data_IF_694977255621
#
_entry.id   IF_694977255621
#
_cell.length_a   1.000
_cell.length_b   1.000
_cell.length_c   1.000
_cell.angle_alpha   90.00
_cell.angle_beta   90.00
_cell.angle_gamma   90.00
#
_symmetry.space_group_name_H-M   'P 1'
#
loop_
_entity.id
_entity.type
_entity.pdbx_description
1 polymer ?
#
# COMPACT_ATOMS: atom_id res chain seq x y z
N UNK A 1 25.87 13.80 -3.57
CA UNK A 1 25.42 12.51 -3.74
C UNK A 1 24.92 11.56 -4.72
N UNK A 2 25.49 10.36 -4.87
CA UNK A 2 24.89 9.70 -6.23
C UNK A 2 23.58 8.39 -5.38
N UNK A 3 22.36 8.64 -5.88
CA UNK A 3 21.40 7.66 -5.40
C UNK A 3 20.95 6.83 -5.97
N UNK A 4 20.57 5.33 -6.03
CA UNK A 4 20.27 4.23 -6.71
C UNK A 4 18.64 3.67 -5.48
N UNK A 5 17.69 4.29 -6.58
CA UNK A 5 16.41 3.68 -5.99
C UNK A 5 15.69 2.50 -6.12
N UNK A 6 15.46 1.81 -5.58
CA UNK A 6 14.68 0.78 -6.65
C UNK A 6 13.04 0.80 -5.45
N UNK A 7 12.31 0.48 -6.45
CA UNK A 7 10.81 0.58 -6.13
C UNK A 7 10.65 0.04 -7.48
N UNK A 8 9.37 -1.24 -6.69
CA UNK A 8 8.76 -2.58 -7.53
C UNK A 8 7.91 -2.70 -7.58
N UNK A 9 6.92 -1.53 -7.38
CA UNK A 9 5.31 -1.57 -7.06
C UNK A 9 4.91 0.06 -7.78
N UNK A 10 3.77 0.45 -7.85
CA UNK A 10 3.18 2.03 -8.01
C UNK A 10 3.12 2.40 -6.40
N UNK A 11 3.24 1.90 -5.01
CA UNK A 11 2.84 2.35 -3.97
C UNK A 11 5.03 2.55 -3.24
N UNK A 12 5.61 2.11 -4.32
CA UNK A 12 6.92 2.36 -3.72
C UNK A 12 7.22 3.39 -5.21
N UNK A 13 6.71 3.73 -5.97
CA UNK A 13 7.03 4.45 -7.09
C UNK A 13 6.48 5.95 -6.07
N UNK A 14 4.88 6.13 -5.69
CA UNK A 14 4.82 7.10 -4.87
C UNK A 14 5.24 7.28 -3.72
N UNK A 15 6.34 6.35 -3.17
CA UNK A 15 6.85 6.75 -1.40
C UNK A 15 8.09 7.15 -1.83
N UNK A 16 8.77 6.43 -2.88
CA UNK A 16 9.78 6.77 -3.51
C UNK A 16 9.69 8.52 -4.51
N UNK A 17 8.98 8.84 -4.60
CA UNK A 17 9.11 10.41 -5.50
C UNK A 17 8.79 11.10 -4.20
N UNK A 18 8.20 10.84 -2.91
CA UNK A 18 8.25 11.79 -1.83
C UNK A 18 9.42 12.07 -1.05
N UNK A 19 9.96 10.81 -1.07
CA UNK A 19 11.73 10.61 -0.72
C UNK A 19 12.67 11.41 -1.44
N UNK A 20 12.66 10.89 -2.67
CA UNK A 20 13.22 11.82 -3.74
C UNK A 20 13.19 13.11 -3.88
N UNK A 21 11.88 13.89 -3.36
CA UNK A 21 11.55 15.19 -3.08
C UNK A 21 12.24 15.89 -1.70
N UNK A 22 12.12 14.78 -0.44
CA UNK A 22 12.67 15.51 0.44
C UNK A 22 14.30 14.99 0.40
N UNK A 23 15.18 14.44 -0.19
CA UNK A 23 16.17 14.28 -0.37
C UNK A 23 17.17 15.52 -0.99
N UNK A 24 16.04 16.17 -2.32
CA UNK A 24 16.53 17.27 -3.09
C UNK A 24 16.68 18.46 -1.71
N UNK A 25 15.83 18.53 -0.65
CA UNK A 25 16.01 19.55 0.59
C UNK A 25 17.19 19.28 1.27
N UNK A 26 17.93 18.08 1.69
CA UNK A 26 19.03 17.27 2.00
C UNK A 26 20.06 18.14 1.49
N UNK A 27 20.20 17.61 -0.08
CA UNK A 27 21.25 17.52 -0.94
C UNK A 27 20.73 17.78 -2.13
N UNK A 28 21.12 19.33 -2.50
CA UNK A 28 20.56 20.07 -3.55
C UNK A 28 21.48 19.98 -5.19
N UNK A 29 22.52 18.70 -4.94
CA UNK A 29 23.01 18.24 -5.69
C UNK A 29 23.10 16.68 -6.11
N UNK A 30 22.08 15.94 -5.29
CA UNK A 30 21.36 14.89 -5.41
C UNK A 30 20.86 14.67 -6.88
N UNK A 31 21.72 13.38 -7.20
CA UNK A 31 22.21 12.33 -8.34
C UNK A 31 21.32 11.19 -8.22
N UNK A 32 19.95 11.48 -8.95
CA UNK A 32 18.79 10.31 -8.79
C UNK A 32 19.56 8.99 -9.80
N UNK A 33 19.20 7.48 -10.24
CA UNK A 33 19.04 6.71 -10.84
C UNK A 33 18.31 5.96 -10.20
N UNK A 34 17.20 5.45 -10.51
CA UNK A 34 15.87 4.34 -10.21
C UNK A 34 15.12 3.30 -10.79
N UNK A 35 14.80 2.63 -10.44
CA UNK A 35 13.90 1.36 -10.67
C UNK A 35 12.57 2.05 -9.77
N UNK A 36 11.34 2.25 -11.02
CA UNK A 36 10.29 2.87 -10.27
C UNK A 36 9.41 3.33 -11.57
N UNK A 37 8.52 4.18 -11.39
CA UNK A 37 7.38 4.69 -12.00
C UNK A 37 7.38 6.23 -12.27
N UNK A 38 6.65 6.60 -13.23
CA UNK A 38 6.04 8.00 -13.29
C UNK A 38 6.14 9.44 -12.43
N UNK A 39 5.46 8.50 -11.16
CA UNK A 39 6.10 9.93 -10.02
C UNK A 39 7.35 10.27 -10.00
N UNK A 40 8.09 9.34 -9.21
CA UNK A 40 10.03 9.07 -9.33
C UNK A 40 10.34 10.36 -10.66
N UNK A 41 9.95 9.89 -11.72
CA UNK A 41 10.28 10.20 -12.95
C UNK A 41 9.76 11.96 -13.14
N UNK A 42 8.79 12.54 -12.42
CA UNK A 42 8.45 13.59 -12.32
C UNK A 42 9.70 14.40 -11.63
N UNK A 43 10.22 13.79 -10.48
CA UNK A 43 10.91 14.72 -9.48
C UNK A 43 11.76 14.59 -10.40
N UNK A 44 12.95 13.89 -10.99
CA UNK A 44 13.94 14.22 -11.59
C UNK A 44 15.20 12.66 -11.84
N UNK A 45 15.88 12.92 -12.46
CA UNK A 45 16.81 11.83 -12.41
C UNK A 45 16.89 10.27 -13.68
N UNK A 46 17.79 9.67 -13.52
CA UNK A 46 17.66 8.59 -14.66
C UNK A 46 16.79 7.37 -14.42
N UNK A 47 15.64 7.15 -15.00
CA UNK A 47 14.86 5.68 -14.75
C UNK A 47 15.60 5.08 -15.36
N UNK A 48 15.81 3.99 -15.15
CA UNK A 48 16.17 2.57 -15.30
C UNK A 48 15.45 1.51 -16.10
N UNK A 49 13.98 1.48 -15.16
CA UNK A 49 13.43 0.47 -15.07
C UNK A 49 11.96 1.04 -14.87
N UNK A 50 10.72 0.88 -15.86
CA UNK A 50 9.38 1.27 -15.30
C UNK A 50 8.90 -0.21 -14.34
N UNK A 51 8.31 -0.18 -12.48
CA UNK A 51 7.81 -1.05 -12.14
C UNK A 51 7.01 -1.64 -12.72
N UNK A 52 6.04 -1.31 -13.71
CA UNK A 52 5.06 -2.36 -14.49
C UNK A 52 5.41 -3.34 -15.26
N UNK A 53 7.09 -2.82 -15.55
CA UNK A 53 8.04 -4.06 -16.47
C UNK A 53 8.28 -5.42 -15.22
N UNK A 54 8.27 -4.96 -13.79
CA UNK A 54 8.66 -6.01 -12.79
C UNK A 54 7.59 -6.44 -12.13
N UNK A 55 6.32 -5.99 -12.02
CA UNK A 55 5.05 -6.77 -11.96
C UNK A 55 4.75 -8.08 -12.11
N UNK A 56 5.27 -8.86 -11.87
CA UNK A 56 5.29 -10.81 -11.69
C UNK A 56 4.67 -10.76 -10.45
N UNK A 57 3.42 -10.53 -10.34
CA UNK A 57 2.59 -10.70 -8.94
C UNK A 57 2.00 -12.45 -8.85
N UNK A 58 1.97 -13.44 -8.13
CA UNK A 58 1.41 -14.64 -7.80
C UNK A 58 2.35 -15.91 -7.83
N UNK A 59 2.11 -16.87 -7.37
CA UNK A 59 3.23 -18.32 -7.69
C UNK A 59 3.30 -18.76 -9.21
N UNK A 60 2.32 -18.89 -9.25
CA UNK A 60 2.14 -19.63 -11.41
C UNK A 60 2.76 -18.02 -11.84
N UNK A 61 3.22 -17.10 -11.96
CA UNK A 61 3.44 -15.80 -12.86
C UNK A 61 5.10 -15.68 -12.48
N UNK A 62 5.39 -15.91 -11.29
CA UNK A 62 6.88 -16.24 -10.80
C UNK A 62 7.28 -16.88 -11.25
N UNK A 63 6.48 -17.97 -11.01
CA UNK A 63 7.48 -19.59 -11.98
C UNK A 63 7.50 -19.36 -13.22
N UNK A 64 7.11 -18.70 -14.06
CA UNK A 64 6.85 -18.81 -15.83
C UNK A 64 7.55 -17.51 -16.14
N UNK A 65 7.76 -16.28 -15.37
CA UNK A 65 8.49 -15.47 -15.28
C UNK A 65 10.18 -14.83 -14.87
N UNK A 66 10.13 -16.63 -14.20
CA UNK A 66 11.40 -16.62 -13.59
C UNK A 66 13.30 -16.63 -14.23
N UNK A 67 13.45 -16.99 -15.89
CA UNK A 67 13.84 -15.96 -16.35
C UNK A 67 14.29 -14.70 -16.35
N UNK A 68 13.65 -13.88 -16.63
CA UNK A 68 13.09 -12.94 -16.93
C UNK A 68 13.55 -11.81 -15.35
N UNK A 69 12.80 -12.36 -14.39
CA UNK A 69 13.28 -11.86 -12.87
C UNK A 69 14.84 -12.06 -12.84
N UNK A 70 15.43 -13.59 -13.00
CA UNK A 70 16.87 -13.25 -12.56
C UNK A 70 17.63 -12.19 -14.07
N UNK A 71 17.54 -12.34 -14.79
CA UNK A 71 17.93 -11.31 -16.15
C UNK A 71 17.77 -9.51 -15.09
N UNK A 72 16.73 -9.32 -15.18
CA UNK A 72 16.75 -8.10 -14.28
C UNK A 72 17.63 -7.93 -12.95
N UNK A 73 17.76 -8.72 -12.23
CA UNK A 73 18.94 -9.20 -11.26
C UNK A 73 20.15 -8.75 -11.63
N UNK A 74 20.56 -9.60 -12.79
CA UNK A 74 21.77 -9.50 -13.52
C UNK A 74 22.06 -8.05 -13.77
N UNK A 75 21.22 -7.51 -14.90
CA UNK A 75 21.13 -5.75 -14.75
C UNK A 75 20.93 -4.97 -14.32
N UNK A 76 20.31 -5.32 -12.96
CA UNK A 76 20.82 -4.42 -12.11
C UNK A 76 21.83 -4.53 -11.25
N UNK A 77 22.80 -5.11 -11.35
CA UNK A 77 24.05 -5.35 -10.19
C UNK A 77 24.73 -4.82 -11.30
N UNK A 78 24.93 -5.18 -12.75
CA UNK A 78 25.84 -4.48 -13.96
C UNK A 78 25.57 -2.89 -13.69
N UNK A 79 24.24 -2.34 -13.66
CA UNK A 79 23.77 -1.17 -13.79
C UNK A 79 24.25 -0.08 -12.28
N UNK A 80 24.17 -0.85 -11.24
CA UNK A 80 25.07 -0.83 -9.87
C UNK A 80 26.05 -0.32 -10.00
N UNK A 81 27.07 -1.25 -10.58
CA UNK A 81 28.49 -1.48 -10.82
C UNK A 81 29.01 -0.66 -11.31
N UNK A 82 28.65 0.16 -12.46
CA UNK A 82 28.75 1.10 -13.71
C UNK A 82 28.56 2.15 -12.87
N UNK A 83 27.19 2.46 -12.58
CA UNK A 83 26.69 3.70 -11.59
C UNK A 83 28.10 4.53 -10.26
N UNK A 84 28.28 3.28 -9.84
CA UNK A 84 28.88 3.52 -8.42
C UNK A 84 28.43 4.87 -7.42
N UNK A 85 27.39 3.84 -7.02
CA UNK A 85 26.12 5.08 -6.07
C UNK A 85 26.68 4.97 -4.96
N UNK A 86 26.91 6.41 -3.97
CA UNK A 86 26.80 6.75 -2.63
C UNK A 86 26.18 5.62 -1.76
N UNK A 87 24.55 5.65 -2.17
CA UNK A 87 24.17 4.73 -1.27
C UNK A 87 22.79 4.19 -2.04
N UNK A 88 22.35 3.00 -2.27
CA UNK A 88 21.22 2.08 -2.23
C UNK A 88 20.29 2.12 -1.61
N UNK A 89 19.26 2.92 -2.06
CA UNK A 89 17.70 2.72 -1.09
C UNK A 89 16.73 2.10 -1.89
N UNK A 90 16.08 0.91 -0.83
CA UNK A 90 15.70 -0.56 -1.73
C UNK A 90 13.94 -0.22 -0.76
N UNK A 91 13.73 0.31 -1.64
CA UNK A 91 11.74 0.54 -1.21
C UNK A 91 11.41 -1.34 -1.29
N UNK A 92 10.77 -1.65 -0.44
CA UNK A 92 9.96 -3.13 -0.43
C UNK A 92 10.14 -3.67 -0.89
N UNK A 93 9.36 -4.24 -2.03
CA UNK A 93 10.02 -5.59 -2.94
C UNK A 93 10.75 -6.34 -2.25
N UNK A 94 10.46 -7.37 -1.40
CA UNK A 94 11.77 -8.18 -0.53
C UNK A 94 12.30 -9.42 -1.72
N UNK A 95 11.08 -9.65 -2.27
CA UNK A 95 12.06 -10.95 -3.18
C UNK A 95 13.22 -10.28 -4.24
N UNK A 96 13.46 -9.14 -4.65
CA UNK A 96 13.90 -9.07 -5.32
C UNK A 96 15.38 -8.18 -4.95
N UNK A 97 15.16 -7.05 -3.98
CA UNK A 97 15.82 -6.21 -3.24
C UNK A 97 16.74 -7.02 -2.03
N UNK A 98 16.14 -7.76 -1.18
CA UNK A 98 17.27 -8.67 -0.54
C UNK A 98 18.53 -9.19 -1.33
N UNK A 99 18.32 -9.72 -3.07
CA UNK A 99 19.32 -10.28 -3.42
C UNK A 99 20.26 -9.37 -3.79
N UNK A 100 18.94 -8.07 -3.83
CA UNK A 100 20.19 -6.45 -4.31
C UNK A 100 21.19 -6.28 -3.08
N UNK A 101 20.70 -5.95 -2.38
CA UNK A 101 21.22 -5.52 -0.88
C UNK A 101 22.83 -6.50 -0.67
N UNK A 102 22.57 -7.68 -0.47
CA UNK A 102 23.53 -8.66 -0.49
C UNK A 102 24.92 -8.58 -1.45
N UNK A 103 24.24 -7.91 -2.64
CA UNK A 103 25.43 -7.80 -3.94
C UNK A 103 26.31 -6.23 -3.63
N UNK A 104 25.33 -5.44 -3.29
CA UNK A 104 25.69 -3.60 -3.01
C UNK A 104 26.51 -3.72 -1.73
N UNK A 105 26.26 -4.65 -0.70
CA UNK A 105 27.11 -4.72 0.03
C UNK A 105 28.95 -5.57 0.09
N UNK A 106 28.36 -6.01 -0.93
CA UNK A 106 30.05 -6.59 -1.20
C UNK A 106 30.86 -5.39 -2.04
N UNK A 107 29.58 -5.07 -2.67
CA UNK A 107 31.03 -3.72 -3.27
C UNK A 107 31.20 -1.86 -2.14
N UNK A 108 31.02 -2.63 -0.79
CA UNK A 108 30.96 -1.31 -0.25
C UNK A 108 30.15 -0.59 -0.19
N UNK A 109 29.00 -0.31 -0.82
CA UNK A 109 27.92 0.33 -0.64
C UNK A 109 26.75 0.09 0.51
N UNK A 110 26.55 2.05 0.77
CA UNK A 110 25.86 1.71 1.98
C UNK A 110 24.46 1.09 1.12
N UNK A 111 23.71 0.46 2.48
CA UNK A 111 22.38 0.09 2.03
C UNK A 111 21.53 0.34 2.69
N UNK A 112 20.04 1.17 2.53
CA UNK A 112 19.13 1.37 3.28
C UNK A 112 18.23 0.91 2.63
N UNK A 113 17.38 0.31 3.70
CA UNK A 113 15.70 -0.28 3.26
C UNK A 113 15.01 0.56 3.94
N UNK A 114 14.05 0.84 2.68
CA UNK A 114 13.06 2.22 3.71
C UNK A 114 11.25 0.94 3.15
N UNK A 115 10.71 1.25 3.76
CA UNK A 115 9.36 -0.09 4.03
C UNK A 115 9.77 -1.28 4.36
N UNK A 116 10.17 -1.53 5.21
CA UNK A 116 10.17 -3.11 6.42
C UNK A 116 9.46 -4.06 5.14
N UNK A 117 10.04 -4.56 4.80
CA UNK A 117 9.35 -6.17 4.65
C UNK A 117 8.13 -7.00 5.84
N UNK A 118 7.43 -7.05 5.50
CA UNK A 118 6.18 -7.79 6.94
C UNK A 118 6.80 -8.95 7.26
N UNK A 119 8.36 -9.08 8.03
CA UNK A 119 8.53 -10.07 8.31
C UNK A 119 7.93 -10.81 9.57
N UNK A 120 7.44 -9.61 10.31
CA UNK A 120 6.67 -9.83 11.56
C UNK A 120 5.37 -10.48 12.09
N UNK A 121 4.68 -10.63 10.08
CA UNK A 121 3.73 -11.55 9.90
C UNK A 121 4.27 -12.74 9.60
N UNK A 122 5.31 -13.14 8.40
CA UNK A 122 5.57 -14.20 7.74
C UNK A 122 7.41 -14.14 7.58
N UNK A 123 7.70 -15.20 6.94
CA UNK A 123 9.56 -15.42 6.71
C UNK A 123 10.07 -14.27 7.63
N UNK A 124 9.82 -14.31 8.50
CA UNK A 124 10.62 -14.23 10.00
C UNK A 124 12.10 -14.56 9.81
N UNK A 125 12.69 -15.99 9.26
CA UNK A 125 14.07 -16.13 8.67
C UNK A 125 15.15 -14.78 8.01
N UNK A 126 14.09 -14.08 7.11
CA UNK A 126 14.80 -13.15 6.21
C UNK A 126 15.45 -12.11 7.21
N UNK A 127 15.36 -11.78 8.54
CA UNK A 127 15.83 -10.87 9.21
C UNK A 127 17.27 -11.47 9.27
N UNK A 128 17.97 -12.69 9.43
CA UNK A 128 19.16 -12.71 9.01
C UNK A 128 20.31 -12.01 7.93
N UNK A 129 19.08 -11.85 7.11
CA UNK A 129 19.63 -11.42 6.14
C UNK A 129 20.04 -9.79 5.82
N UNK A 130 18.92 -9.41 6.43
CA UNK A 130 18.42 -8.12 7.09
C UNK A 130 19.46 -7.55 7.80
N UNK A 131 19.97 -8.13 8.66
CA UNK A 131 20.82 -7.82 9.95
C UNK A 131 22.11 -7.80 8.94
N UNK A 132 22.60 -8.90 7.65
CA UNK A 132 23.97 -8.90 7.35
C UNK A 132 24.21 -7.73 6.60
N UNK A 133 23.12 -7.52 5.86
CA UNK A 133 23.16 -6.93 4.05
C UNK A 133 22.34 -5.46 4.17
N UNK A 134 22.01 -4.77 5.27
CA UNK A 134 21.19 -3.43 5.31
C UNK A 134 21.62 -2.90 6.45
N UNK A 135 22.59 -1.79 5.89
CA UNK A 135 22.99 -0.71 7.39
C UNK A 135 22.30 0.04 8.10
N UNK A 136 20.63 0.19 7.20
CA UNK A 136 19.85 1.23 7.94
C UNK A 136 18.21 0.30 7.71
N UNK A 137 17.41 0.63 8.23
CA UNK A 137 15.93 0.25 8.00
C UNK A 137 15.06 1.13 8.94
N UNK A 138 14.63 1.66 7.79
CA UNK A 138 13.70 2.73 8.13
C UNK A 138 11.70 1.96 7.93
N UNK A 139 11.16 2.14 9.27
CA UNK A 139 10.23 1.13 8.98
C UNK A 139 9.04 2.08 9.46
N UNK A 140 7.97 1.78 8.69
CA UNK A 140 6.65 2.50 8.92
C UNK A 140 5.42 2.15 9.61
N UNK A 141 5.58 1.22 10.26
CA UNK A 141 4.50 0.64 11.27
C UNK A 141 5.13 0.91 12.77
N UNK A 142 4.76 1.21 13.72
CA UNK A 142 5.14 1.56 15.09
C UNK A 142 5.49 0.53 15.90
N UNK A 143 5.00 -0.73 15.65
CA UNK A 143 5.37 -1.99 15.87
C UNK A 143 6.53 -2.79 15.29
N UNK A 144 7.17 -2.17 14.46
CA UNK A 144 8.52 -2.70 13.98
C UNK A 144 9.31 -2.72 14.62
N UNK A 145 9.76 -1.58 15.18
CA UNK A 145 10.81 -1.26 15.90
C UNK A 145 11.24 -2.09 16.88
N UNK A 146 10.15 -2.24 17.98
CA UNK A 146 9.87 -3.44 18.45
C UNK A 146 10.39 -5.00 18.02
N UNK A 147 9.72 -5.34 17.02
CA UNK A 147 9.81 -6.26 16.21
C UNK A 147 11.38 -6.87 16.25
N UNK A 148 12.27 -5.67 15.52
CA UNK A 148 13.81 -5.59 15.15
C UNK A 148 14.14 -5.70 16.22
N UNK A 149 13.79 -4.80 17.28
CA UNK A 149 14.68 -4.70 18.81
C UNK A 149 14.80 -5.81 19.03
N UNK A 150 13.59 -7.04 19.33
CA UNK A 150 13.61 -8.49 20.21
C UNK A 150 14.70 -9.53 18.91
N UNK A 151 15.38 -8.77 17.93
CA UNK A 151 16.15 -9.36 17.12
C UNK A 151 17.41 -9.19 16.81
N UNK A 152 18.11 -8.18 18.28
CA UNK A 152 19.42 -7.35 18.64
C UNK A 152 19.31 -6.71 16.72
N UNK A 153 18.60 -5.90 16.44
CA UNK A 153 18.65 -4.87 14.74
C UNK A 153 18.21 -3.77 15.26
N UNK A 154 18.25 -2.80 15.20
CA UNK A 154 18.11 -1.31 14.88
C UNK A 154 17.34 -0.92 13.82
N UNK A 155 16.08 -0.90 13.86
CA UNK A 155 15.31 0.38 12.73
C UNK A 155 14.62 1.08 13.73
N UNK A 156 14.10 2.16 12.32
CA UNK A 156 13.85 3.76 13.01
C UNK A 156 12.70 3.87 12.40
N UNK A 157 11.77 3.55 13.34
CA UNK A 157 10.26 4.35 13.12
C UNK A 157 10.06 5.67 12.34
N UNK A 158 10.07 5.79 11.46
CA UNK A 158 10.14 7.04 10.42
C UNK A 158 8.40 7.97 10.41
N UNK A 159 7.79 7.06 10.67
CA UNK A 159 6.34 7.17 10.25
C UNK A 159 5.83 6.72 8.82
N UNK A 160 4.28 6.61 8.97
CA UNK A 160 3.85 6.18 7.49
C UNK A 160 3.65 7.23 6.61
N UNK A 161 4.31 6.98 5.07
CA UNK A 161 3.96 7.91 4.52
C UNK A 161 2.98 8.35 3.49
N UNK A 162 1.95 7.36 3.90
CA UNK A 162 0.69 7.26 3.53
C UNK A 162 0.20 8.81 3.63
N UNK A 163 0.88 9.65 5.30
CA UNK A 163 -0.16 10.32 5.54
C UNK A 163 0.79 11.76 4.96
N UNK A 164 1.89 11.80 4.48
CA UNK A 164 2.53 12.81 3.38
C UNK A 164 1.39 13.13 1.89
N UNK A 165 1.59 11.64 1.57
CA UNK A 165 0.49 11.30 0.43
C UNK A 165 -0.99 11.65 0.47
N UNK A 166 -1.16 11.92 1.45
CA UNK A 166 -2.71 12.00 1.74
C UNK A 166 -2.94 13.94 2.42
N UNK A 167 -2.03 14.00 3.27
CA UNK A 167 -1.69 15.50 3.23
C UNK A 167 -1.37 16.94 1.83
N UNK A 168 -0.80 16.16 0.89
CA UNK A 168 -0.77 16.53 -0.07
C UNK A 168 -1.86 16.70 -1.18
N UNK A 169 -2.71 16.07 -0.89
CA UNK A 169 -3.30 16.13 -1.76
C UNK A 169 -4.59 17.09 -1.63
N UNK A 170 -4.98 17.64 -3.08
CA UNK A 170 -5.69 19.32 -3.73
C UNK A 170 -6.82 19.22 -2.78
N UNK A 171 -7.58 19.95 -2.94
CA UNK A 171 -9.05 20.07 -2.21
C UNK A 171 -9.54 19.36 -3.21
N UNK A 172 -10.92 18.73 -3.31
CA UNK A 172 -11.64 18.35 -4.35
C UNK A 172 -13.36 18.82 -3.56
N UNK A 173 -13.47 19.57 -5.03
CA UNK A 173 -15.18 20.07 -5.53
C UNK A 173 -15.63 18.63 -5.45
N UNK A 174 -16.91 18.31 -4.81
CA UNK A 174 -17.78 16.56 -4.61
C UNK A 174 -18.64 16.98 -5.73
N UNK A 175 -19.22 18.27 -6.15
CA UNK A 175 -20.30 18.51 -7.32
C UNK A 175 -19.43 18.45 -8.68
N UNK A 176 -18.09 19.19 -8.79
CA UNK A 176 -17.53 18.99 -9.84
C UNK A 176 -17.27 17.35 -10.06
N UNK A 177 -17.07 16.40 -8.99
CA UNK A 177 -16.31 15.07 -8.95
C UNK A 177 -17.89 14.49 -9.68
N UNK A 178 -18.64 14.52 -8.87
CA UNK A 178 -19.93 14.04 -9.20
C UNK A 178 -20.46 13.96 -10.99
N UNK A 179 -20.37 15.16 -11.11
CA UNK A 179 -20.67 15.49 -12.52
C UNK A 179 -19.99 14.54 -13.97
N UNK A 180 -18.29 14.87 -13.13
CA UNK A 180 -17.53 14.64 -14.13
C UNK A 180 -17.49 13.04 -14.28
N UNK A 181 -18.37 11.93 -13.22
CA UNK A 181 -17.94 10.83 -13.46
C UNK A 181 -19.87 10.63 -13.53
N UNK A 182 -20.71 11.14 -13.38
CA UNK A 182 -22.19 11.17 -13.85
C UNK A 182 -22.91 10.61 -13.14
N UNK A 183 -22.41 10.74 -11.88
CA UNK A 183 -22.85 10.80 -10.27
C UNK A 183 -24.39 11.45 -10.24
N UNK A 184 -25.58 10.43 -9.34
CA UNK A 184 -26.44 11.72 -8.97
C UNK A 184 -26.54 12.17 -7.88
N UNK A 185 -27.59 12.70 -6.43
CA UNK A 185 -27.21 13.21 -5.91
C UNK A 185 -27.13 12.34 -4.41
N UNK A 186 -27.37 11.38 -4.59
CA UNK A 186 -27.69 10.17 -3.45
C UNK A 186 -25.74 10.21 -2.99
N UNK A 187 -26.10 9.99 -1.52
CA UNK A 187 -24.53 9.97 -0.99
C UNK A 187 -24.02 8.68 -1.27
N UNK A 188 -22.93 8.59 -1.36
CA UNK A 188 -22.05 7.62 -2.33
C UNK A 188 -21.32 6.47 -0.55
N UNK A 189 -21.49 5.42 -1.17
CA UNK A 189 -20.55 3.85 -0.98
C UNK A 189 -19.95 3.87 -1.74
N UNK A 190 -18.01 3.66 -1.49
CA UNK A 190 -17.42 3.33 -2.13
C UNK A 190 -16.81 1.95 -2.09
N UNK A 191 -17.27 1.13 -3.17
CA UNK A 191 -16.75 -0.42 -3.45
C UNK A 191 -15.20 -0.16 -4.03
N UNK A 192 -14.43 -0.90 -2.77
CA UNK A 192 -12.70 -1.40 -3.16
C UNK A 192 -12.35 -2.67 -3.27
N UNK A 193 -12.73 -3.35 -4.36
CA UNK A 193 -12.65 -4.73 -4.21
C UNK A 193 -11.48 -5.66 -4.58
N UNK A 194 -10.37 -4.64 -4.33
CA UNK A 194 -9.13 -4.97 -4.76
C UNK A 194 -8.67 -4.87 -6.67
N UNK A 195 -7.67 -5.43 -6.43
CA UNK A 195 -6.55 -5.39 -7.41
C UNK A 195 -6.39 -6.49 -8.82
N UNK A 196 -7.15 -7.47 -7.81
CA UNK A 196 -6.64 -8.83 -9.55
C UNK A 196 -8.31 -8.93 -9.77
N UNK A 197 -8.13 -9.25 -11.15
CA UNK A 197 -9.47 -9.74 -11.85
C UNK A 197 -10.48 -10.80 -10.66
N UNK A 198 -9.84 -12.05 -10.29
CA UNK A 198 -10.31 -13.37 -9.45
C UNK A 198 -11.52 -12.94 -8.80
N UNK A 199 -10.27 -11.85 -7.87
CA UNK A 199 -10.57 -11.31 -6.25
C UNK A 199 -11.61 -9.99 -6.44
N UNK A 200 -11.75 -9.01 -7.38
CA UNK A 200 -12.78 -8.19 -7.85
C UNK A 200 -14.00 -9.20 -8.51
N UNK A 201 -13.67 -9.49 -9.11
CA UNK A 201 -15.39 -10.67 -9.47
C UNK A 201 -15.84 -11.51 -8.47
N UNK A 202 -15.12 -12.01 -7.27
CA UNK A 202 -15.90 -12.24 -5.70
C UNK A 202 -15.86 -11.71 -5.25
N UNK A 203 -15.74 -10.36 -5.25
CA UNK A 203 -16.03 -9.28 -3.72
C UNK A 203 -17.03 -8.17 -4.41
N UNK A 204 -16.86 -8.04 -6.08
CA UNK A 204 -18.12 -7.07 -6.88
C UNK A 204 -19.42 -7.75 -5.99
N UNK A 205 -19.81 -9.01 -6.25
CA UNK A 205 -20.89 -9.96 -6.34
C UNK A 205 -21.20 -9.50 -5.32
N UNK A 206 -20.54 -10.16 -3.75
CA UNK A 206 -21.10 -9.97 -2.54
C UNK A 206 -20.99 -8.49 -2.10
N UNK A 207 -20.43 -7.72 -2.74
CA UNK A 207 -20.43 -5.87 -2.19
C UNK A 207 -21.34 -5.60 -2.81
N UNK A 208 -22.13 -6.12 -3.97
CA UNK A 208 -23.11 -5.30 -4.77
C UNK A 208 -24.39 -6.09 -4.23
N UNK A 209 -24.51 -7.13 -3.30
CA UNK A 209 -25.68 -7.68 -2.71
C UNK A 209 -26.65 -6.90 -2.34
N UNK A 210 -25.56 -6.09 -1.35
CA UNK A 210 -26.50 -4.90 0.11
C UNK A 210 -27.25 -3.87 -0.78
N UNK A 211 -27.39 -3.61 -1.74
CA UNK A 211 -27.71 -2.64 -2.57
C UNK A 211 -29.19 -2.18 -2.07
N UNK A 212 -30.04 -3.68 -2.83
CA UNK A 212 -31.24 -3.61 -1.93
C UNK A 212 -31.99 -2.76 -0.64
N UNK A 213 -30.54 -3.23 0.05
CA UNK A 213 -31.04 -2.71 1.45
C UNK A 213 -30.76 -1.18 1.64
N UNK A 214 -29.98 -0.33 0.68
CA UNK A 214 -29.75 0.79 0.87
C UNK A 214 -29.80 1.73 -0.60
N UNK A 215 -31.52 1.82 -0.71
CA UNK A 215 -32.21 2.53 -2.05
C UNK A 215 -31.60 3.79 -1.81
N UNK A 216 -31.62 4.65 -1.17
CA UNK A 216 -31.23 6.16 -0.85
C UNK A 216 -29.73 6.49 -0.96
N UNK A 217 -28.76 5.56 -1.38
CA UNK A 217 -27.71 5.62 -1.25
C UNK A 217 -26.91 4.90 -3.14
N UNK A 218 -26.39 5.61 -3.86
CA UNK A 218 -25.22 5.16 -4.88
C UNK A 218 -24.33 4.56 -4.94
N UNK A 219 -23.85 3.31 -5.67
CA UNK A 219 -22.36 2.96 -5.02
C UNK A 219 -21.02 3.11 -6.35
N UNK A 220 -20.24 2.90 -5.76
CA UNK A 220 -19.35 3.57 -6.79
C UNK A 220 -18.08 2.51 -7.15
N UNK A 221 -18.09 1.99 -7.54
CA UNK A 221 -16.69 1.13 -8.05
C UNK A 221 -15.40 2.05 -8.03
N UNK A 222 -14.20 1.61 -7.45
CA UNK A 222 -12.89 2.16 -7.69
C UNK A 222 -12.31 0.90 -8.47
N UNK A 223 -12.15 1.49 -9.89
CA UNK A 223 -11.72 0.44 -11.23
C UNK A 223 -10.10 0.35 -10.82
N UNK A 224 -9.56 -1.03 -10.70
CA UNK A 224 -8.07 -1.43 -10.19
C UNK A 224 -6.99 -0.53 -11.62
N UNK A 225 -6.19 -0.09 -11.56
CA UNK A 225 -5.83 0.44 -12.85
C UNK A 225 -4.89 -0.11 -13.54
N UNK A 226 -5.06 -2.02 -13.41
CA UNK A 226 -4.94 -2.91 -14.34
C UNK A 226 -6.05 -2.65 -15.77
N UNK A 227 -6.91 -3.08 -15.26
CA UNK A 227 -8.37 -3.34 -15.28
C UNK A 227 -8.92 -1.80 -16.63
N UNK A 228 -9.48 -2.78 -17.72
CA UNK A 228 -10.31 -1.72 -18.46
C UNK A 228 -11.80 -1.37 -17.93
N UNK A 229 -12.69 -0.70 -18.35
CA UNK A 229 -14.03 -0.31 -18.27
C UNK A 229 -15.02 -1.59 -18.73
N UNK A 230 -14.27 -2.33 -19.74
CA UNK A 230 -15.29 -3.51 -20.13
C UNK A 230 -15.51 -4.64 -19.71
N UNK A 231 -14.17 -4.86 -18.30
CA UNK A 231 -14.19 -5.79 -17.31
C UNK A 231 -15.53 -5.31 -16.47
N UNK A 232 -15.81 -4.25 -16.11
CA UNK A 232 -16.66 -3.48 -14.80
C UNK A 232 -18.17 -3.48 -15.56
N UNK A 233 -18.42 -3.65 -17.01
CA UNK A 233 -19.73 -2.86 -17.35
C UNK A 233 -20.97 -4.28 -17.00
N UNK A 234 -20.43 -5.30 -17.02
CA UNK A 234 -21.39 -6.18 -16.64
C UNK A 234 -21.67 -6.40 -14.71
N UNK A 235 -21.09 -5.37 -14.30
CA UNK A 235 -21.35 -4.62 -12.45
C UNK A 235 -21.92 -3.12 -12.84
N UNK A 236 -22.18 -2.73 -13.69
CA UNK A 236 -22.52 -1.42 -13.90
C UNK A 236 -23.87 -1.42 -14.10
N UNK A 237 -24.70 -0.67 -13.63
CA UNK A 237 -26.08 0.03 -14.32
C UNK A 237 -26.62 1.50 -13.60
N UNK A 238 -27.85 1.24 -13.54
CA UNK A 238 -28.35 3.08 -12.85
C UNK A 238 -27.82 3.76 -11.78
N UNK A 239 -27.42 2.40 -10.68
CA UNK A 239 -27.26 2.81 -9.44
C UNK A 239 -25.97 2.32 -8.70
N UNK A 240 -25.03 1.78 -9.95
CA UNK A 240 -23.57 1.46 -9.85
C UNK A 240 -22.33 1.56 -10.74
N UNK A 241 -21.99 2.72 -10.53
CA UNK A 241 -21.06 3.80 -11.27
C UNK A 241 -19.79 3.36 -11.13
N UNK A 242 -18.68 3.38 -11.85
CA UNK A 242 -17.31 3.12 -12.03
C UNK A 242 -16.21 4.46 -12.28
N UNK A 243 -15.51 4.58 -11.26
CA UNK A 243 -13.77 5.23 -11.31
C UNK A 243 -12.88 4.90 -11.69
N UNK A 244 -11.69 5.51 -12.68
CA UNK A 244 -10.63 5.05 -12.81
C UNK A 244 -9.46 5.80 -12.27
N UNK A 245 -8.33 5.32 -11.51
CA UNK A 245 -7.60 5.88 -10.88
C UNK A 245 -8.11 7.04 -10.12
N UNK A 246 -8.98 7.20 -9.83
CA UNK A 246 -9.92 8.22 -8.52
C UNK A 246 -10.05 7.63 -7.30
N UNK A 247 -9.17 6.70 -6.97
CA UNK A 247 -9.95 6.12 -5.46
C UNK A 247 -10.03 7.17 -3.84
N UNK A 248 -8.95 7.90 -4.45
CA UNK A 248 -9.00 9.00 -2.87
C UNK A 248 -9.46 10.25 -3.34
N UNK A 249 -9.95 10.53 -4.38
CA UNK A 249 -11.43 11.56 -4.69
C UNK A 249 -12.33 10.65 -4.55
N UNK A 250 -12.65 9.42 -4.60
CA UNK A 250 -13.93 9.05 -4.76
C UNK A 250 -14.06 8.61 -3.23
N UNK A 251 -13.27 8.37 -2.15
CA UNK A 251 -13.06 8.00 -1.04
C UNK A 251 -13.83 9.10 -0.60
N UNK A 252 -13.40 10.38 -0.30
CA UNK A 252 -13.29 11.70 0.14
C UNK A 252 -14.95 11.97 -0.30
N UNK A 253 -15.13 11.90 -1.52
CA UNK A 253 -16.73 12.35 -1.33
C UNK A 253 -17.97 10.74 -0.88
N UNK A 254 -17.51 9.95 -0.48
CA UNK A 254 -18.13 8.68 0.09
C UNK A 254 -18.50 8.83 1.72
N UNK A 255 -19.84 8.46 1.83
CA UNK A 255 -19.91 8.14 3.08
C UNK A 255 -19.57 7.20 4.13
N UNK A 256 -19.02 6.19 3.26
CA UNK A 256 -18.86 4.82 3.95
C UNK A 256 -18.09 3.82 2.94
N UNK A 257 -17.28 2.99 3.28
CA UNK A 257 -16.55 2.41 2.36
C UNK A 257 -17.17 0.61 2.57
N UNK A 258 -16.92 0.00 1.51
CA UNK A 258 -17.01 -2.07 1.57
C UNK A 258 -15.54 -2.06 0.92
N UNK A 259 -14.50 -2.51 1.72
CA UNK A 259 -12.91 -2.42 1.54
C UNK A 259 -12.46 -3.89 1.73
N UNK A 260 -11.74 -4.31 0.45
CA UNK A 260 -11.09 -5.55 0.18
C UNK A 260 -9.73 -5.63 1.44
N UNK A 261 -9.50 -6.50 2.08
CA UNK A 261 -8.28 -5.84 2.70
C UNK A 261 -7.11 -6.35 1.94
N UNK A 262 -6.44 -5.37 2.80
CA UNK A 262 -4.68 -4.49 2.30
C UNK A 262 -4.58 -2.89 2.71
N UNK A 263 -3.71 -2.64 1.92
CA UNK A 263 -3.44 -1.31 1.56
C UNK A 263 -4.38 -0.30 1.73
N UNK A 264 -5.47 -0.46 0.84
CA UNK A 264 -6.51 0.41 0.66
C UNK A 264 -7.45 0.11 2.43
N UNK A 265 -7.58 -0.52 3.19
CA UNK A 265 -7.87 0.06 4.15
C UNK A 265 -7.22 0.86 5.02
N UNK A 266 -6.09 1.33 5.03
CA UNK A 266 -5.22 1.91 5.71
C UNK A 266 -5.63 3.41 5.46
N UNK A 267 -5.52 2.78 3.73
CA UNK A 267 -5.16 4.67 2.82
C UNK A 267 -7.47 5.28 3.24
N UNK A 268 -8.24 4.45 3.29
CA UNK A 268 -9.77 4.60 3.84
C UNK A 268 -10.15 5.64 4.90
N UNK A 269 -9.07 5.13 5.90
CA UNK A 269 -8.78 4.87 7.33
C UNK A 269 -8.30 6.49 7.47
N UNK A 270 -7.53 6.69 6.74
CA UNK A 270 -6.85 8.06 7.27
C UNK A 270 -7.12 9.08 5.94
N UNK A 271 -8.47 9.01 5.53
CA UNK A 271 -9.05 9.64 4.83
C UNK A 271 -10.57 10.20 5.39
N UNK A 272 -10.65 9.26 6.51
CA UNK A 272 -11.66 9.43 7.32
C UNK A 272 -12.87 8.55 6.80
N UNK A 273 -13.14 7.68 6.32
CA UNK A 273 -13.92 7.12 5.68
C UNK A 273 -14.02 5.91 6.28
N UNK A 274 -15.66 5.85 7.27
CA UNK A 274 -15.78 4.66 7.72
C UNK A 274 -15.76 3.34 6.90
N UNK A 275 -15.41 2.18 7.28
CA UNK A 275 -15.44 1.37 6.64
C UNK A 275 -15.59 -0.42 6.91
N UNK A 276 -16.22 -1.53 5.96
CA UNK A 276 -16.29 -2.91 6.61
C UNK A 276 -14.92 -3.32 5.42
N UNK A 277 -14.58 -4.30 6.12
CA UNK A 277 -13.07 -5.19 5.78
C UNK A 277 -14.21 -6.36 5.31
N UNK A 278 -13.98 -6.40 4.08
CA UNK A 278 -13.86 -8.02 3.38
C UNK A 278 -13.09 -8.27 2.55
N UNK A 279 -13.26 -9.65 3.22
CA UNK A 279 -12.16 -10.71 2.61
C UNK A 279 -12.65 -12.20 2.38
N UNK A 280 -12.67 -12.68 0.75
CA UNK A 280 -12.80 -14.12 0.86
C UNK A 280 -11.99 -14.61 -0.27
N UNK A 281 -10.78 -15.50 0.20
CA UNK A 281 -10.05 -16.01 -0.76
C UNK A 281 -10.31 -17.29 -1.03
N UNK A 282 -9.57 -18.84 -1.62
CA UNK A 282 -9.77 -19.84 -1.30
C UNK A 282 -9.49 -20.39 -0.05
N UNK A 283 -10.96 -21.33 0.11
CA UNK A 283 -10.89 -21.86 1.42
C UNK A 283 -9.45 -22.66 2.27
N UNK A 284 -8.72 -23.18 0.78
CA UNK A 284 -7.08 -23.72 0.91
C UNK A 284 -5.93 -23.02 1.34
N UNK A 285 -6.26 -22.07 0.61
CA UNK A 285 -4.90 -20.88 0.94
C UNK A 285 -5.30 -19.86 2.26
N UNK A 286 -6.48 -19.92 2.50
CA UNK A 286 -6.85 -19.50 3.71
C UNK A 286 -6.09 -19.90 5.08
N UNK A 287 -6.63 -21.61 5.09
CA UNK A 287 -6.60 -21.97 6.42
C UNK A 287 -4.72 -22.62 6.24
N UNK A 288 -4.55 -22.62 5.32
CA UNK A 288 -2.37 -22.35 5.00
C UNK A 288 -1.93 -20.89 5.84
N UNK A 289 -2.76 -19.71 5.48
CA UNK A 289 -2.25 -19.04 5.92
C UNK A 289 -2.61 -18.53 7.61
N UNK A 290 -4.18 -18.97 7.75
CA UNK A 290 -4.54 -19.13 9.34
C UNK A 290 -3.25 -20.06 10.19
N UNK A 291 -3.01 -20.77 9.65
CA UNK A 291 -2.08 -21.90 10.37
C UNK A 291 -0.44 -21.56 10.37
N UNK A 292 -0.13 -20.82 9.35
CA UNK A 292 1.05 -20.10 9.44
C UNK A 292 1.21 -18.66 10.64
N UNK A 293 0.34 -18.10 9.76
CA UNK A 293 0.43 -16.66 10.83
C UNK A 293 -0.52 -16.87 12.05
N UNK A 294 -0.51 -17.27 12.94
CA UNK A 294 -1.54 -18.20 14.15
C UNK A 294 -1.60 -17.09 15.08
N UNK A 295 -0.19 -15.67 15.39
CA UNK A 295 -0.13 -14.81 15.87
C UNK A 295 -0.83 -13.23 15.78
N UNK A 296 -1.10 -13.11 14.28
CA UNK A 296 -1.74 -12.41 13.65
C UNK A 296 -3.76 -12.39 13.86
N UNK A 297 -3.88 -11.34 15.03
CA UNK A 297 -5.46 -11.66 15.18
C UNK A 297 -6.32 -10.95 14.04
N UNK A 298 -5.38 -9.86 13.48
CA UNK A 298 -6.57 -8.97 12.53
C UNK A 298 -6.03 -9.00 11.08
N UNK A 299 -6.62 -8.83 9.86
CA UNK A 299 -5.97 -9.27 8.55
C UNK A 299 -6.04 -7.32 7.78
N UNK A 300 -6.82 -6.51 8.76
CA UNK A 300 -6.26 -5.08 8.36
C UNK A 300 -5.13 -4.28 8.71
N UNK A 301 -4.79 -3.40 8.10
CA UNK A 301 -3.51 -2.87 8.40
C UNK A 301 -4.06 -1.52 9.83
N UNK A 302 -5.51 -1.48 9.56
CA UNK A 302 -6.21 -0.46 10.97
C UNK A 302 -6.34 -1.67 12.41
N UNK A 303 -6.62 -2.45 12.20
CA UNK A 303 -7.05 -3.33 12.75
C UNK A 303 -5.73 -3.67 13.99
N UNK A 304 -4.32 -4.06 12.90
CA UNK A 304 -3.28 -5.15 13.34
C UNK A 304 -2.51 -3.70 14.35
N UNK A 305 -2.26 -2.44 13.79
CA UNK A 305 -1.86 -0.86 13.90
C UNK A 305 -2.57 -0.58 15.31
N UNK A 306 -3.49 -0.39 15.96
CA UNK A 306 -4.11 -0.28 16.54
C UNK A 306 -4.22 -1.53 17.60
N UNK A 307 -4.01 -2.84 17.56
CA UNK A 307 -3.97 -3.74 18.33
C UNK A 307 -5.34 -4.44 18.79
N UNK A 308 -6.33 -3.80 17.96
CA UNK A 308 -7.96 -3.90 18.84
C UNK A 308 -8.72 -3.84 17.30
N UNK A 309 -10.17 -4.08 17.35
CA UNK A 309 -11.23 -4.45 15.92
C UNK A 309 -11.66 -3.11 16.39
N UNK A 310 -11.42 -1.94 15.66
CA UNK A 310 -12.28 -0.69 15.42
C UNK A 310 -12.84 -0.49 14.06
N UNK A 311 -12.72 -1.82 13.20
CA UNK A 311 -13.44 -1.85 11.71
C UNK A 311 -13.47 -3.19 11.86
N UNK A 312 -15.12 -3.97 11.56
CA UNK A 312 -15.80 -4.96 11.35
C UNK A 312 -14.51 -5.44 10.11
N UNK A 313 -14.00 -6.69 10.47
CA UNK A 313 -13.34 -7.76 9.57
C UNK A 313 -14.56 -8.56 9.19
N UNK A 314 -14.81 -8.86 7.78
CA UNK A 314 -15.94 -9.81 7.53
C UNK A 314 -15.25 -11.02 6.90
N UNK A 315 -14.42 -12.14 7.28
CA UNK A 315 -13.93 -12.71 6.36
C UNK A 315 -14.33 -14.26 6.49
N UNK A 316 -14.50 -14.87 4.78
CA UNK A 316 -14.57 -15.83 4.17
C UNK A 316 -16.08 -16.28 4.65
N UNK A 317 -16.97 -17.08 5.18
CA UNK A 317 -17.63 -17.65 5.47
C UNK A 317 -18.99 -16.37 6.52
N UNK A 318 -18.34 -15.20 7.15
CA UNK A 318 -18.72 -13.84 7.91
C UNK A 318 -18.90 -13.36 6.60
N UNK A 319 -18.69 -13.64 5.21
CA UNK A 319 -18.71 -12.24 4.60
C UNK A 319 -19.96 -12.83 3.88
N UNK A 320 -21.49 -12.83 4.70
CA UNK A 320 -22.63 -12.54 4.12
C UNK A 320 -23.64 -11.46 3.94
N UNK A 321 -24.04 -11.42 2.75
CA UNK A 321 -25.18 -9.98 2.55
C UNK A 321 -25.71 -9.84 4.12
N UNK A 322 -26.13 -10.52 4.89
CA UNK A 322 -27.17 -9.93 6.02
C UNK A 322 -25.98 -9.33 7.06
N UNK A 323 -24.57 -9.92 7.17
CA UNK A 323 -23.92 -9.17 7.95
C UNK A 323 -23.45 -8.08 7.29
N UNK A 324 -23.20 -7.84 5.99
CA UNK A 324 -22.46 -6.58 5.56
C UNK A 324 -23.54 -5.41 5.30
N UNK A 325 -25.05 -5.77 5.27
CA UNK A 325 -26.06 -4.85 5.64
C UNK A 325 -26.22 -4.14 7.07
N UNK A 326 -25.96 -5.45 7.85
CA UNK A 326 -25.79 -5.12 9.50
C UNK A 326 -24.86 -4.41 9.89
N UNK A 327 -23.66 -4.51 9.11
CA UNK A 327 -22.10 -3.58 9.67
C UNK A 327 -22.29 -1.96 8.99
N UNK A 328 -22.49 -2.09 7.75
CA UNK A 328 -22.99 -0.82 6.66
C UNK A 328 -23.70 0.07 7.40
N UNK A 329 -24.76 -0.39 7.78
CA UNK A 329 -25.46 0.56 8.86
C UNK A 329 -25.07 1.06 10.30
N UNK A 330 -24.16 -0.16 10.87
CA UNK A 330 -23.75 0.51 12.06
C UNK A 330 -22.05 1.83 11.67
N UNK A 331 -21.73 1.35 10.64
CA UNK A 331 -20.78 2.47 10.24
C UNK A 331 -21.43 3.66 9.24
N UNK A 332 -22.42 3.67 9.06
CA UNK A 332 -23.33 5.29 8.45
C UNK A 332 -23.80 6.01 9.30
N UNK A 333 -24.20 5.26 11.03
CA UNK A 333 -24.60 5.28 11.61
C UNK A 333 -24.11 5.58 13.09
N UNK A 334 -24.89 4.67 14.16
CA UNK A 334 -24.20 4.84 15.43
C UNK A 334 -22.84 4.63 15.43
N UNK A 335 -22.32 3.86 14.75
CA UNK A 335 -20.64 3.23 15.00
C UNK A 335 -19.46 4.34 14.63
N UNK A 336 -20.65 5.49 13.51
CA UNK A 336 -19.54 6.45 13.09
C UNK A 336 -18.70 7.12 13.68
N UNK A 337 -19.51 7.68 14.81
CA UNK A 337 -18.37 9.04 15.89
C UNK A 337 -17.08 8.14 16.06
N UNK A 338 -17.68 6.93 17.04
CA UNK A 338 -16.60 6.23 17.65
C UNK A 338 -15.51 5.57 16.14
N UNK A 339 -15.90 5.05 15.39
CA UNK A 339 -15.01 5.17 14.16
C UNK A 339 -13.95 6.04 13.91
N UNK A 340 -14.77 7.27 13.88
CA UNK A 340 -13.70 8.70 13.14
C UNK A 340 -12.87 8.93 14.41
N UNK A 341 -13.00 9.07 15.74
CA UNK A 341 -12.64 9.14 17.18
C UNK A 341 -10.61 8.14 16.45
N UNK A 342 -11.51 6.47 16.45
CA UNK A 342 -10.52 5.80 16.37
C UNK A 342 -9.41 6.41 15.49
N UNK A 343 -9.93 6.51 14.23
CA UNK A 343 -9.16 6.90 13.07
C UNK A 343 -8.07 8.24 13.64
N UNK A 344 -8.69 9.27 14.11
CA UNK A 344 -7.52 10.08 14.48
C UNK A 344 -6.33 9.69 15.56
N UNK A 345 -6.65 8.55 16.22
CA UNK A 345 -5.74 8.01 17.58
C UNK A 345 -4.69 7.51 16.15
N UNK A 346 -5.06 6.41 15.48
CA UNK A 346 -4.46 6.21 14.47
C UNK A 346 -3.28 6.99 13.64
N UNK A 347 -4.12 8.17 12.72
CA UNK A 347 -3.03 8.89 12.98
C UNK A 347 -2.13 9.60 13.36
N UNK A 348 -2.21 10.08 14.99
CA UNK A 348 -1.18 9.87 15.72
C UNK A 348 -0.11 9.04 16.06
N UNK A 349 -0.59 7.41 16.33
CA UNK A 349 0.39 6.40 16.39
C UNK A 349 1.03 6.56 15.15
N UNK A 350 0.75 6.89 14.18
CA UNK A 350 1.60 6.56 12.11
C UNK A 350 2.64 7.76 12.68
N UNK A 351 2.06 8.68 13.61
CA UNK A 351 3.66 9.52 13.69
C UNK A 351 3.48 11.21 12.65
N UNK A 352 2.01 11.10 12.58
CA UNK A 352 1.62 12.48 11.73
C UNK A 352 2.44 12.73 10.23
N UNK A 353 2.51 13.64 9.98
CA UNK A 353 3.31 13.86 8.67
C UNK A 353 4.95 14.07 8.65
N UNK A 354 5.40 14.09 7.54
CA UNK A 354 6.68 14.53 7.27
C UNK A 354 7.53 13.19 7.61
N UNK A 355 7.59 11.65 7.07
CA UNK A 355 7.61 10.39 7.37
C UNK A 355 8.63 10.16 6.19
N UNK A 356 8.48 11.05 4.98
CA UNK A 356 9.50 11.07 3.55
C UNK A 356 10.82 12.29 4.51
N UNK A 357 10.60 13.42 4.51
CA UNK A 357 11.44 14.19 5.49
C UNK A 357 12.00 13.62 6.43
N UNK A 358 11.49 12.71 7.64
CA UNK A 358 12.09 11.63 8.64
C UNK A 358 13.51 10.85 7.82
N UNK A 359 12.58 10.74 6.93
CA UNK A 359 13.67 9.26 6.11
C UNK A 359 14.79 9.80 5.45
N UNK A 360 14.67 10.94 4.66
CA UNK A 360 15.30 11.15 4.31
C UNK A 360 16.80 11.80 4.95
N UNK A 361 16.39 12.39 5.82
CA UNK A 361 17.24 13.32 7.07
C UNK A 361 18.57 12.19 7.44
N UNK A 362 17.72 10.72 8.13
CA UNK A 362 18.32 9.30 8.38
C UNK A 362 19.44 8.98 7.09
N UNK A 363 19.02 8.76 5.94
CA UNK A 363 19.86 9.02 4.82
C UNK A 363 20.99 9.54 4.69
N UNK A 364 20.13 10.66 4.62
CA UNK A 364 21.63 11.85 4.44
C UNK A 364 22.53 11.81 5.63
N UNK A 365 21.64 11.98 6.73
CA UNK A 365 22.62 12.12 7.96
C UNK A 365 24.11 10.36 8.03
N UNK A 366 23.49 9.52 7.39
CA UNK A 366 24.04 8.76 7.67
C UNK A 366 25.44 8.40 6.43
N UNK A 367 25.24 9.15 5.60
CA UNK A 367 26.10 9.48 4.45
C UNK A 367 27.34 10.11 4.69
N UNK A 368 27.35 11.32 5.84
CA UNK A 368 28.56 12.02 6.20
C UNK A 368 29.32 11.50 7.48
#
# INVERSE_FOLDING_TARGET
MKYYIIAGEASGDLHGSNLMKSLLQQDEKAEFRFWGGDLMQKIGGKPIKHYKDLAFMGFVEVIKNLPTILRNISFCKEDIKSYHPDVLILIDYPGFNLRISKFAKKLGIKVVYYISPQLWAWKEGRIKTIKKYVDEMLVILPFEEKFYQKHNYNAHFVGHPLLDAISNLKEININEFKQEHNLNEKPIIALLPGSRKQEIEKMLNIMLSVRPHFPNYQFVISGAPSLNKDFYDKFIDSDVHWVQNKTYDLLRCSQGALVTSGTATLETALLNIPEVVCYRGSKISYEIAKRLVKHIKYISLVNLIMDKEIIKELIQDDLTTDNLVTELHLILGKNRPTILKNYKILQEILGGEGASLKASKIIYDSLR
#
